data_IF_306276925079
#
_entry.id   IF_306276925079
#
_cell.length_a   1.000
_cell.length_b   1.000
_cell.length_c   1.000
_cell.angle_alpha   90.00
_cell.angle_beta   90.00
_cell.angle_gamma   90.00
#
_symmetry.space_group_name_H-M   'P 1'
#
loop_
_entity.id
_entity.type
_entity.pdbx_description
1 polymer ?
#
# COMPACT_ATOMS: atom_id res chain seq x y z
N UNK A 1 23.53 -8.82 30.95
CA UNK A 1 21.74 -8.93 31.39
C UNK A 1 21.29 -9.79 29.93
N UNK A 2 20.61 -10.80 30.94
CA UNK A 2 19.83 -11.56 29.13
C UNK A 2 19.09 -11.09 28.36
N UNK A 3 19.36 -11.47 27.31
CA UNK A 3 18.35 -11.05 25.81
C UNK A 3 17.16 -10.95 26.23
N UNK A 4 16.00 -11.28 27.23
CA UNK A 4 14.79 -11.60 27.36
C UNK A 4 14.69 -10.30 28.44
N UNK A 5 15.47 -9.81 29.40
CA UNK A 5 15.74 -8.66 30.50
C UNK A 5 15.90 -7.30 29.48
N UNK A 6 16.82 -7.47 28.68
CA UNK A 6 17.01 -6.31 27.74
C UNK A 6 15.73 -6.01 27.44
N UNK A 7 15.52 -7.00 26.55
CA UNK A 7 14.02 -7.11 25.77
C UNK A 7 12.66 -6.08 26.43
N UNK A 8 12.80 -6.99 27.81
CA UNK A 8 11.59 -6.12 28.72
C UNK A 8 11.67 -4.49 29.16
N UNK A 9 12.68 -4.12 29.50
CA UNK A 9 13.60 -2.85 29.26
C UNK A 9 13.20 -2.05 28.48
N UNK A 10 13.63 -2.68 27.06
CA UNK A 10 13.38 -1.35 25.78
C UNK A 10 12.12 -1.79 25.49
N UNK A 11 11.37 -2.47 25.65
CA UNK A 11 9.86 -2.39 25.56
C UNK A 11 9.03 -0.80 26.97
N UNK A 12 10.35 -0.78 27.44
CA UNK A 12 9.45 0.61 28.61
C UNK A 12 10.27 2.35 28.04
N UNK A 13 10.86 1.96 26.75
CA UNK A 13 11.65 3.12 26.26
C UNK A 13 10.73 3.37 25.36
N UNK A 14 10.62 4.88 24.70
CA UNK A 14 10.12 5.28 23.30
C UNK A 14 10.71 4.21 22.51
N UNK A 15 9.87 3.84 21.34
CA UNK A 15 10.14 3.24 20.36
C UNK A 15 11.42 3.68 19.48
N UNK A 16 11.04 5.27 19.14
CA UNK A 16 11.89 6.05 18.44
C UNK A 16 13.31 5.73 19.46
N UNK A 17 13.72 6.10 20.64
CA UNK A 17 15.20 5.73 21.23
C UNK A 17 15.66 4.20 21.30
N UNK A 18 14.37 3.32 21.08
CA UNK A 18 15.33 2.05 21.11
C UNK A 18 15.71 1.98 19.36
N UNK A 19 15.03 2.60 18.18
CA UNK A 19 15.31 2.40 17.25
C UNK A 19 16.39 3.46 16.73
N UNK A 20 16.45 4.55 17.53
CA UNK A 20 17.77 5.54 16.67
C UNK A 20 18.72 5.39 17.69
N UNK A 21 18.91 4.92 19.30
CA UNK A 21 19.67 5.03 20.20
C UNK A 21 20.45 3.67 20.44
N UNK A 22 19.86 2.63 20.80
CA UNK A 22 20.03 1.40 21.67
C UNK A 22 20.20 0.31 20.23
N UNK A 23 19.54 0.76 19.04
CA UNK A 23 19.61 -0.70 18.05
C UNK A 23 21.09 -0.02 17.62
N UNK A 24 21.90 1.19 17.11
CA UNK A 24 23.24 1.68 16.61
C UNK A 24 24.40 1.45 17.99
N UNK A 25 24.14 0.76 19.37
CA UNK A 25 25.20 0.67 20.05
C UNK A 25 25.78 -0.52 19.75
N UNK A 26 25.72 -1.79 19.46
CA UNK A 26 25.90 -2.98 19.17
C UNK A 26 25.44 -3.75 18.43
N UNK A 27 25.89 -5.10 17.54
CA UNK A 27 25.27 -5.95 16.97
C UNK A 27 23.78 -6.56 17.90
N UNK A 28 25.10 -7.35 19.22
CA UNK A 28 23.45 -7.67 20.10
C UNK A 28 22.42 -6.88 20.59
N UNK A 29 22.88 -5.43 20.79
CA UNK A 29 21.61 -4.65 20.70
C UNK A 29 20.60 -4.25 19.92
N UNK A 30 21.58 -4.33 18.88
CA UNK A 30 20.64 -4.92 17.20
C UNK A 30 19.66 -5.67 17.05
N UNK A 31 20.32 -6.80 17.26
CA UNK A 31 19.39 -8.09 17.44
C UNK A 31 17.88 -7.96 18.54
N UNK A 32 18.20 -7.24 19.51
CA UNK A 32 17.10 -7.29 21.07
C UNK A 32 16.05 -6.20 20.02
N UNK A 33 17.02 -5.10 19.65
CA UNK A 33 15.64 -3.77 19.53
C UNK A 33 15.08 -4.20 18.13
N UNK A 34 15.90 -5.12 17.27
CA UNK A 34 14.59 -5.74 15.75
C UNK A 34 13.63 -6.11 16.06
N UNK A 35 13.79 -7.40 17.28
CA UNK A 35 13.29 -7.77 17.91
C UNK A 35 11.54 -7.56 18.28
N UNK A 36 12.17 -6.15 18.92
CA UNK A 36 11.63 -5.47 19.30
C UNK A 36 10.58 -4.90 18.81
N UNK A 37 11.32 -3.70 17.54
CA UNK A 37 10.69 -2.93 17.08
C UNK A 37 9.95 -3.82 15.81
N UNK A 38 10.44 -4.83 15.09
CA UNK A 38 9.44 -5.87 14.73
C UNK A 38 8.23 -6.59 15.37
N UNK A 39 8.40 -6.59 16.16
CA UNK A 39 7.16 -7.51 16.86
C UNK A 39 6.00 -6.23 17.26
N UNK A 40 6.48 -4.98 18.02
CA UNK A 40 5.63 -3.69 17.85
C UNK A 40 5.05 -3.51 17.25
N UNK A 41 5.60 -3.76 15.75
CA UNK A 41 5.06 -3.03 14.56
C UNK A 41 3.60 -3.79 13.75
N UNK A 42 4.17 -5.19 14.26
CA UNK A 42 2.91 -6.40 14.15
C UNK A 42 1.96 -6.20 14.98
N UNK A 43 2.18 -5.71 16.48
CA UNK A 43 1.25 -5.55 17.24
C UNK A 43 0.43 -4.49 17.05
N UNK A 44 0.85 -3.16 16.69
CA UNK A 44 0.25 -2.37 16.14
C UNK A 44 -0.87 -2.41 15.30
N UNK A 45 -0.69 -3.75 14.63
CA UNK A 45 -1.88 -4.09 13.36
C UNK A 45 -2.66 -4.73 13.60
N UNK A 46 -3.09 -5.56 15.11
CA UNK A 46 -3.74 -5.88 15.86
C UNK A 46 -4.88 -5.21 16.57
N UNK A 47 -3.95 -4.43 17.18
CA UNK A 47 -4.37 -2.78 17.84
C UNK A 47 -5.16 -2.04 17.10
N UNK A 48 -4.96 -1.50 15.63
CA UNK A 48 -5.52 -1.57 14.91
C UNK A 48 -6.85 -1.90 14.48
N UNK A 49 -6.90 -3.27 14.09
CA UNK A 49 -8.17 -3.27 13.63
C UNK A 49 -8.89 -3.95 14.90
N UNK A 50 -8.14 -3.83 16.15
CA UNK A 50 -9.57 -4.22 17.28
C UNK A 50 -10.20 -2.46 17.84
N UNK A 51 -9.33 -1.54 17.41
CA UNK A 51 -9.85 -0.08 17.40
C UNK A 51 -10.98 0.06 16.39
N UNK A 52 -10.49 0.20 14.74
CA UNK A 52 -11.32 -0.27 13.93
C UNK A 52 -12.73 -1.29 14.84
N UNK A 53 -13.01 -2.49 14.62
CA UNK A 53 -14.04 -3.48 15.28
C UNK A 53 -15.08 -2.43 16.27
N UNK A 54 -14.22 -2.15 17.21
CA UNK A 54 -14.65 -1.41 18.47
C UNK A 54 -15.50 -0.28 17.74
N UNK A 55 -14.97 0.70 17.07
CA UNK A 55 -15.68 1.94 16.66
C UNK A 55 -16.97 1.16 15.62
N UNK A 56 -16.48 0.56 14.82
CA UNK A 56 -18.50 -0.15 14.46
C UNK A 56 -19.25 -0.27 15.32
N UNK A 57 -18.46 -1.15 15.95
CA UNK A 57 -19.63 -1.53 17.26
C UNK A 57 -20.35 -0.20 17.75
N UNK A 58 -19.53 0.61 18.30
CA UNK A 58 -19.89 1.98 19.07
C UNK A 58 -20.91 2.54 18.21
N UNK A 59 -20.49 2.80 16.74
CA UNK A 59 -21.41 3.30 15.80
C UNK A 59 -22.85 2.87 15.52
N UNK A 60 -22.93 1.72 15.79
CA UNK A 60 -24.31 0.82 15.80
C UNK A 60 -25.42 0.68 16.94
N UNK A 61 -24.85 1.53 18.21
CA UNK A 61 -24.78 1.49 19.12
C UNK A 61 -25.39 3.09 19.90
N UNK A 62 -25.38 4.01 19.32
CA UNK A 62 -25.24 5.67 19.37
C UNK A 62 -27.18 5.35 19.39
N UNK A 63 -26.99 6.92 20.40
CA UNK A 63 -28.27 6.98 20.42
C UNK A 63 -28.42 8.73 20.21
N UNK A 64 -27.16 9.68 20.03
CA UNK A 64 -27.39 10.96 19.60
C UNK A 64 -26.67 11.40 18.37
N UNK A 65 -27.11 12.14 17.55
CA UNK A 65 -26.86 12.59 16.30
C UNK A 65 -25.22 13.47 16.38
N UNK A 66 -24.94 14.26 18.00
CA UNK A 66 -23.63 14.55 17.95
C UNK A 66 -22.35 13.59 18.17
N UNK A 67 -22.68 12.12 19.10
CA UNK A 67 -21.97 11.17 19.23
C UNK A 67 -21.49 10.31 17.47
N UNK A 68 -22.63 10.22 17.01
CA UNK A 68 -22.92 9.71 15.61
C UNK A 68 -21.51 10.72 14.67
N UNK A 69 -21.70 11.44 14.86
CA UNK A 69 -20.67 12.59 14.14
C UNK A 69 -19.54 12.27 14.73
N UNK A 70 -18.93 12.00 15.86
CA UNK A 70 -17.71 12.37 16.74
C UNK A 70 -17.15 10.48 16.37
N UNK A 71 -17.80 9.56 16.62
CA UNK A 71 -17.70 8.14 16.10
C UNK A 71 -17.26 8.26 14.48
N UNK A 72 -17.84 8.95 13.47
CA UNK A 72 -17.50 8.88 12.09
C UNK A 72 -17.14 9.34 11.55
N UNK A 73 -15.82 10.59 12.35
CA UNK A 73 -15.13 11.23 12.07
C UNK A 73 -13.84 10.21 12.45
N UNK A 74 -13.79 9.57 13.95
CA UNK A 74 -12.55 8.55 14.22
C UNK A 74 -12.82 7.46 13.31
N UNK A 75 -13.78 6.89 12.67
CA UNK A 75 -13.36 5.77 12.02
C UNK A 75 -13.15 6.13 10.64
N UNK A 76 -13.89 7.28 10.05
CA UNK A 76 -12.77 8.10 8.61
C UNK A 76 -11.02 8.15 8.96
N UNK A 77 -10.91 8.87 10.47
CA UNK A 77 -9.72 8.82 10.61
C UNK A 77 -8.80 7.43 10.70
N UNK A 78 -9.61 5.97 11.28
CA UNK A 78 -8.86 4.84 11.54
C UNK A 78 -8.69 4.27 10.12
N UNK A 79 -9.66 4.29 8.81
CA UNK A 79 -9.44 4.29 7.73
C UNK A 79 -8.40 4.46 7.06
N UNK A 80 -7.63 5.80 7.80
CA UNK A 80 -6.98 6.48 6.74
C UNK A 80 -5.25 6.01 7.29
N UNK A 81 -5.54 5.51 8.87
CA UNK A 81 -4.27 5.04 9.47
C UNK A 81 -4.27 3.64 8.76
N UNK A 82 -5.26 2.61 8.38
CA UNK A 82 -4.94 1.48 8.52
C UNK A 82 -4.41 1.54 6.75
N UNK A 83 -4.88 2.31 5.70
CA UNK A 83 -4.74 2.26 4.30
C UNK A 83 -2.66 2.60 4.40
N UNK A 84 -2.10 3.78 5.15
CA UNK A 84 -0.90 3.77 5.69
C UNK A 84 -0.40 2.87 6.34
N UNK A 85 -1.05 1.93 6.95
CA UNK A 85 -0.17 0.74 7.80
C UNK A 85 -0.09 -0.27 6.79
N UNK A 86 -1.17 -0.03 6.13
CA UNK A 86 -0.79 -1.48 4.83
C UNK A 86 0.18 -0.88 4.04
N UNK A 87 0.13 0.26 3.92
CA UNK A 87 1.14 0.57 3.13
C UNK A 87 2.63 0.60 3.41
N UNK A 88 2.85 0.45 4.58
CA UNK A 88 4.36 0.36 5.32
C UNK A 88 4.48 -0.78 6.32
N UNK A 89 3.41 -1.96 5.81
CA UNK A 89 3.61 -3.11 6.24
C UNK A 89 4.05 -3.75 4.84
N UNK A 90 3.13 -3.97 3.71
CA UNK A 90 3.78 -4.14 2.04
C UNK A 90 5.03 -3.48 1.59
N UNK A 91 6.04 -2.45 1.57
CA UNK A 91 6.86 -1.81 1.68
C UNK A 91 8.38 -2.73 2.71
N UNK A 92 7.55 -2.47 3.55
CA UNK A 92 8.96 -3.60 4.55
C UNK A 92 9.17 -4.94 5.32
N UNK A 93 7.86 -5.09 5.26
CA UNK A 93 7.33 -6.80 5.89
C UNK A 93 8.32 -8.02 5.35
N UNK A 94 8.93 -7.48 4.51
CA UNK A 94 9.81 -8.91 3.69
C UNK A 94 11.02 -8.24 4.17
N UNK A 95 11.55 -7.45 4.55
CA UNK A 95 12.68 -7.18 5.40
C UNK A 95 12.55 -7.14 6.66
N UNK A 96 11.58 -6.90 7.14
CA UNK A 96 11.61 -6.72 8.65
C UNK A 96 10.93 -8.38 9.32
N UNK A 97 9.95 -9.03 8.78
CA UNK A 97 9.93 -10.46 9.28
C UNK A 97 10.89 -11.56 8.53
N UNK A 98 11.04 -12.76 9.22
CA UNK A 98 11.90 -13.51 8.40
C UNK A 98 11.53 -14.40 7.71
N UNK A 99 11.62 -14.87 6.78
CA UNK A 99 10.68 -15.61 5.97
C UNK A 99 10.62 -17.44 5.86
N UNK A 100 11.73 -17.73 6.59
CA UNK A 100 11.58 -18.95 6.95
C UNK A 100 12.80 -18.59 8.80
N UNK A 101 13.04 -19.95 9.09
CA UNK A 101 13.94 -20.00 10.57
C UNK A 101 15.12 -19.08 10.51
N UNK A 102 15.29 -18.41 9.53
CA UNK A 102 16.60 -16.96 10.19
C UNK A 102 15.99 -15.72 10.77
N UNK A 103 17.30 -15.01 10.78
CA UNK A 103 16.84 -13.67 11.19
C UNK A 103 16.55 -12.83 10.36
N UNK A 104 15.81 -11.60 10.78
CA UNK A 104 14.93 -9.80 9.57
C UNK A 104 16.32 -9.67 8.96
N UNK A 105 15.89 -9.49 7.63
CA UNK A 105 16.99 -8.57 6.79
C UNK A 105 17.63 -7.22 6.93
N UNK A 106 16.50 -6.67 7.71
CA UNK A 106 16.42 -5.50 8.69
C UNK A 106 15.77 -5.05 9.82
N UNK A 107 15.76 -3.96 10.64
CA UNK A 107 15.17 -4.01 11.63
C UNK A 107 13.78 -2.65 10.94
N UNK A 108 12.72 -2.78 11.66
CA UNK A 108 11.89 -1.78 11.56
C UNK A 108 12.44 -0.06 12.39
N UNK A 109 12.93 0.35 11.64
CA UNK A 109 13.73 1.79 12.40
C UNK A 109 12.62 2.84 12.61
N UNK A 110 11.12 2.31 11.98
CA UNK A 110 10.55 3.62 12.43
C UNK A 110 10.07 3.63 13.52
N UNK A 111 10.73 3.57 14.50
CA UNK A 111 10.19 3.74 15.94
C UNK A 111 9.07 5.13 16.13
N UNK A 112 9.79 6.39 15.27
CA UNK A 112 8.98 7.24 15.89
C UNK A 112 7.13 7.17 15.40
N UNK A 113 7.40 6.38 14.14
CA UNK A 113 5.92 6.37 13.72
C UNK A 113 5.40 5.37 14.43
N UNK A 114 5.73 3.91 15.10
CA UNK A 114 4.83 3.34 16.19
C UNK A 114 4.72 3.99 17.43
N UNK A 115 5.48 5.19 18.40
CA UNK A 115 5.01 5.51 18.93
C UNK A 115 3.89 6.57 18.48
N UNK A 116 4.09 7.62 17.52
CA UNK A 116 2.53 8.52 16.71
C UNK A 116 1.28 7.27 17.01
N UNK A 117 1.31 6.48 16.41
CA UNK A 117 0.53 5.24 16.12
C UNK A 117 0.00 4.79 17.25
N UNK A 118 0.74 4.49 18.65
CA UNK A 118 0.59 3.96 19.63
C UNK A 118 -0.62 5.01 20.42
N UNK A 119 0.35 6.30 20.22
CA UNK A 119 -0.89 7.41 20.54
C UNK A 119 -2.19 7.72 20.49
N UNK A 120 -2.27 7.52 18.37
CA UNK A 120 -3.20 7.95 18.06
C UNK A 120 -4.14 6.37 18.78
N UNK A 121 -4.06 5.59 18.38
CA UNK A 121 -4.92 3.90 19.01
C UNK A 121 -5.45 4.31 20.31
N UNK A 122 -4.20 4.89 21.71
CA UNK A 122 -4.70 4.91 22.86
C UNK A 122 -6.11 6.29 23.08
N UNK A 123 -6.02 6.73 22.12
CA UNK A 123 -6.75 7.99 22.15
C UNK A 123 -8.55 6.99 21.90
N UNK A 124 -8.32 6.23 21.24
CA UNK A 124 -9.72 5.14 20.46
C UNK A 124 -9.82 4.00 21.64
N UNK A 125 -8.83 3.58 22.25
CA UNK A 125 -9.12 1.83 23.42
C UNK A 125 -8.63 2.48 24.42
N UNK A 126 -8.40 3.69 24.94
CA UNK A 126 -9.28 3.88 26.41
C UNK A 126 -10.82 3.77 26.81
N UNK A 127 -10.61 2.93 27.49
CA UNK A 127 -12.18 2.72 27.87
C UNK A 127 -13.05 3.56 28.80
N UNK A 128 -12.02 4.43 29.49
CA UNK A 128 -12.79 5.48 30.47
C UNK A 128 -12.74 6.77 30.24
N UNK A 129 -13.15 7.26 28.78
CA UNK A 129 -13.44 8.64 27.86
C UNK A 129 -13.98 9.24 27.17
N UNK A 130 -15.55 9.51 27.97
CA UNK A 130 -16.56 9.89 26.20
C UNK A 130 -15.19 10.95 25.87
N UNK A 131 -14.84 10.63 24.19
CA UNK A 131 -14.31 11.50 22.87
C UNK A 131 -14.46 12.79 22.88
N UNK A 132 -14.46 13.31 24.41
CA UNK A 132 -14.41 14.75 24.59
C UNK A 132 -12.86 15.30 24.20
N UNK A 133 -12.14 14.75 24.14
CA UNK A 133 -10.93 14.92 23.14
C UNK A 133 -11.22 14.62 21.94
N UNK A 134 -11.13 15.86 21.02
CA UNK A 134 -11.44 15.56 19.48
C UNK A 134 -10.38 14.59 19.09
N UNK A 135 -10.38 13.91 18.16
CA UNK A 135 -9.67 12.81 17.57
C UNK A 135 -8.71 13.72 16.70
N UNK A 136 -7.09 13.77 17.23
CA UNK A 136 -6.03 15.03 16.83
C UNK A 136 -5.80 14.83 15.50
N UNK A 137 -6.34 15.44 14.65
CA UNK A 137 -6.31 15.52 13.40
C UNK A 137 -4.95 16.30 12.72
N UNK A 138 -4.24 16.65 13.69
CA UNK A 138 -2.63 17.01 13.66
C UNK A 138 -1.98 16.08 13.57
N UNK A 139 -1.90 15.38 14.63
CA UNK A 139 -1.10 14.14 15.18
C UNK A 139 -1.15 13.08 13.79
N UNK A 140 -2.13 13.31 12.95
CA UNK A 140 -2.73 12.12 12.21
C UNK A 140 -2.38 12.67 10.96
N UNK A 141 -1.99 13.96 10.09
CA UNK A 141 -1.24 14.55 9.43
C UNK A 141 0.51 13.98 9.47
N UNK A 142 0.92 14.47 11.14
CA UNK A 142 2.57 13.94 11.24
C UNK A 142 2.02 12.45 10.82
N UNK A 143 1.58 11.86 11.12
CA UNK A 143 1.32 10.38 11.11
C UNK A 143 1.56 10.41 9.55
N UNK A 144 0.50 10.51 8.84
CA UNK A 144 0.78 10.16 7.29
C UNK A 144 2.37 10.46 6.78
N UNK A 145 2.46 11.88 7.25
CA UNK A 145 4.08 12.60 6.59
C UNK A 145 5.01 11.41 6.68
N UNK A 146 4.93 10.76 8.26
CA UNK A 146 5.81 10.44 8.80
C UNK A 146 6.13 9.11 7.75
N UNK A 147 4.85 8.07 7.53
CA UNK A 147 5.36 6.92 7.20
C UNK A 147 5.32 7.28 5.00
N UNK A 148 4.85 8.70 4.42
CA UNK A 148 5.43 8.54 3.67
C UNK A 148 6.90 8.78 3.24
N UNK A 149 7.43 9.77 4.36
CA UNK A 149 9.00 9.64 4.51
C UNK A 149 9.59 8.58 4.70
N UNK A 150 9.52 8.02 5.18
CA UNK A 150 9.86 6.54 5.72
C UNK A 150 10.24 5.89 5.24
N UNK A 151 8.73 5.59 4.29
CA UNK A 151 8.83 4.75 3.33
C UNK A 151 9.70 4.91 1.69
N UNK A 152 9.72 6.25 1.37
CA UNK A 152 10.75 6.94 0.82
C UNK A 152 11.88 6.95 0.74
N UNK A 153 12.49 7.06 2.03
CA UNK A 153 14.11 7.06 2.80
C UNK A 153 14.23 5.14 2.37
N UNK A 154 13.53 4.20 2.64
CA UNK A 154 13.52 3.01 2.90
C UNK A 154 14.15 2.64 1.71
N UNK A 155 13.06 2.77 0.59
CA UNK A 155 13.21 2.23 -0.75
C UNK A 155 14.97 3.17 -1.29
N UNK A 156 14.52 4.05 -0.97
CA UNK A 156 15.90 4.86 -1.97
C UNK A 156 17.54 4.55 -1.15
N UNK A 157 16.85 4.11 0.54
CA UNK A 157 18.49 4.21 1.07
C UNK A 157 18.46 2.49 1.22
N UNK A 158 17.53 2.28 2.06
CA UNK A 158 17.61 0.76 3.04
C UNK A 158 17.74 -0.32 2.01
N UNK A 159 16.86 -0.35 0.73
CA UNK A 159 15.96 -1.35 0.16
C UNK A 159 17.25 -1.36 -1.09
N UNK A 160 18.01 -0.22 -1.39
CA UNK A 160 18.83 -0.44 -2.27
C UNK A 160 20.63 -1.38 -1.62
N UNK A 161 20.44 -0.86 -0.62
CA UNK A 161 21.44 -1.71 0.01
C UNK A 161 21.86 -3.31 0.26
N UNK A 162 20.20 -3.23 1.03
CA UNK A 162 19.91 -5.15 1.02
C UNK A 162 19.42 -5.64 -0.37
N UNK A 163 18.59 -5.40 -1.47
CA UNK A 163 18.09 -5.67 -2.12
C UNK A 163 19.45 -6.52 -3.22
N UNK A 164 19.83 -7.03 -2.59
CA UNK A 164 20.76 -8.19 -3.93
C UNK A 164 20.17 -9.13 -4.46
N UNK A 165 18.99 -9.51 -4.74
CA UNK A 165 18.22 -10.46 -5.36
C UNK A 165 17.27 -10.51 -5.50
N UNK A 166 16.40 -10.45 -6.78
CA UNK A 166 15.02 -9.80 -7.07
C UNK A 166 13.89 -11.27 -6.39
N UNK A 167 15.00 -12.35 -5.64
CA UNK A 167 14.27 -12.63 -4.31
C UNK A 167 13.90 -12.16 -2.71
N UNK A 168 15.06 -10.99 -2.43
CA UNK A 168 14.55 -9.82 -1.12
C UNK A 168 13.37 -9.61 -1.33
N UNK A 169 13.33 -8.98 -2.39
CA UNK A 169 11.83 -7.74 -2.92
C UNK A 169 10.44 -8.82 -3.20
N UNK A 170 10.56 -10.40 -3.72
CA UNK A 170 10.02 -10.79 -3.86
C UNK A 170 8.86 -10.46 -4.34
N UNK A 171 7.32 -11.10 -4.16
CA UNK A 171 6.70 -10.55 -5.00
C UNK A 171 5.64 -9.00 -4.34
N UNK A 172 6.68 -8.13 -3.63
CA UNK A 172 6.37 -6.91 -3.10
C UNK A 172 5.07 -5.77 -3.55
N UNK A 173 5.34 -6.23 -5.09
CA UNK A 173 4.41 -5.38 -5.99
C UNK A 173 3.02 -5.71 -5.96
N UNK A 174 2.97 -6.77 -5.37
CA UNK A 174 1.40 -7.67 -4.90
C UNK A 174 1.14 -7.38 -3.87
N UNK A 175 1.63 -7.30 -2.87
CA UNK A 175 1.80 -6.59 -1.63
C UNK A 175 1.30 -5.13 -1.47
N UNK A 176 2.08 -4.27 -2.45
CA UNK A 176 1.27 -2.76 -2.78
C UNK A 176 0.34 -2.82 -3.08
N UNK A 177 -0.48 -3.68 -4.13
CA UNK A 177 -1.29 -3.25 -5.22
C UNK A 177 -2.34 -4.06 -4.34
N UNK A 178 -2.49 -5.39 -3.65
CA UNK A 178 -3.26 -5.68 -2.08
C UNK A 178 -3.62 -4.67 -1.17
N UNK A 179 -2.97 -3.14 -1.07
CA UNK A 179 -3.43 -2.17 -0.50
C UNK A 179 -4.56 -1.24 -1.37
N UNK A 180 -4.84 -1.34 -2.44
CA UNK A 180 -5.92 -0.87 -2.93
C UNK A 180 -7.19 -1.15 -2.00
N UNK A 181 -7.39 0.33 -1.87
CA UNK A 181 -8.97 0.21 -1.09
C UNK A 181 -10.42 -0.45 -2.14
N UNK A 182 -10.27 -0.40 -3.16
CA UNK A 182 -10.94 -1.25 -3.64
C UNK A 182 -10.65 -1.97 -5.47
N UNK A 183 -11.15 -2.61 -6.04
CA UNK A 183 -11.08 -3.44 -7.63
C UNK A 183 -9.97 -4.39 -7.69
N UNK A 184 -9.04 -5.06 -6.29
CA UNK A 184 -8.57 -6.58 -6.14
C UNK A 184 -9.79 -6.97 -6.73
N UNK A 185 -9.35 -8.13 -7.63
CA UNK A 185 -9.67 -9.44 -8.32
C UNK A 185 -9.19 -10.24 -8.40
N UNK A 186 -9.32 -11.50 -7.55
CA UNK A 186 -8.55 -12.98 -7.46
C UNK A 186 -9.52 -13.73 -8.42
N UNK A 187 -8.84 -14.08 -9.83
CA UNK A 187 -8.60 -14.87 -10.75
C UNK A 187 -8.63 -16.29 -10.76
N UNK A 188 -7.42 -16.58 -9.91
CA UNK A 188 -6.84 -17.97 -9.98
C UNK A 188 -5.81 -18.01 -8.53
N UNK A 189 -5.76 -18.88 -7.74
CA UNK A 189 -5.23 -19.17 -6.63
C UNK A 189 -4.89 -20.77 -6.60
N UNK A 190 -3.42 -21.42 -6.95
CA UNK A 190 -3.45 -22.92 -6.47
C UNK A 190 -1.75 -23.07 -5.95
N UNK A 191 -1.83 -24.21 -5.03
CA UNK A 191 -0.38 -24.70 -4.66
C UNK A 191 -0.86 -26.08 -4.63
N UNK A 192 0.33 -25.96 -4.94
CA UNK A 192 1.36 -27.17 -5.74
C UNK A 192 2.37 -28.08 -4.75
N UNK A 193 2.41 -29.17 -4.44
CA UNK A 193 3.03 -29.79 -3.50
C UNK A 193 3.63 -31.23 -4.61
N UNK A 194 2.85 -31.20 -5.65
CA UNK A 194 3.48 -32.37 -6.45
C UNK A 194 4.75 -33.01 -6.90
N UNK A 195 6.19 -32.03 -6.49
CA UNK A 195 7.07 -32.48 -7.42
C UNK A 195 8.25 -32.13 -6.47
N UNK A 196 8.12 -32.43 -4.51
CA UNK A 196 8.66 -31.93 -3.80
C UNK A 196 8.99 -30.60 -3.62
N UNK A 197 8.99 -29.64 -4.73
CA UNK A 197 9.02 -27.90 -4.13
C UNK A 197 7.34 -27.70 -4.38
N UNK A 198 6.79 -26.73 -3.34
CA UNK A 198 5.97 -26.71 -3.05
C UNK A 198 5.89 -25.42 -3.95
N UNK A 199 4.64 -24.83 -4.46
CA UNK A 199 4.58 -23.66 -5.36
C UNK A 199 3.37 -23.10 -5.49
N UNK A 200 2.87 -21.80 -4.94
CA UNK A 200 1.87 -20.70 -5.65
C UNK A 200 2.09 -20.06 -6.72
N UNK A 201 0.87 -20.50 -7.41
CA UNK A 201 0.82 -20.01 -8.27
C UNK A 201 -0.50 -18.86 -8.13
N UNK A 202 -0.28 -17.76 -8.85
CA UNK A 202 -1.89 -16.71 -8.65
C UNK A 202 -2.19 -16.01 -9.52
N UNK A 203 -3.18 -15.94 -9.57
CA UNK A 203 -3.74 -14.70 -11.18
C UNK A 203 -4.46 -13.54 -10.45
N UNK A 204 -4.48 -12.24 -10.28
CA UNK A 204 -4.78 -11.30 -9.89
C UNK A 204 -5.04 -10.76 -10.62
N UNK A 205 -6.13 -9.51 -10.81
CA UNK A 205 -6.68 -8.45 -11.29
C UNK A 205 -6.98 -7.22 -10.57
N UNK A 206 -6.16 -6.45 -10.73
CA UNK A 206 -6.56 -4.51 -9.89
C UNK A 206 -6.88 -3.80 -11.02
N UNK A 207 -8.33 -3.09 -10.95
CA UNK A 207 -8.74 -2.23 -11.79
C UNK A 207 -8.85 -0.50 -10.64
N UNK A 208 -8.16 0.15 -11.30
CA UNK A 208 -7.99 1.60 -10.64
C UNK A 208 -8.69 2.39 -11.71
N UNK A 209 -10.38 3.15 -11.02
CA UNK A 209 -10.89 3.70 -11.63
C UNK A 209 -10.18 5.50 -12.12
N UNK A 210 -10.45 5.92 -12.96
CA UNK A 210 -10.00 7.06 -13.59
C UNK A 210 -8.14 7.76 -12.96
N UNK A 211 -7.95 6.48 -13.87
CA UNK A 211 -6.15 6.04 -13.14
C UNK A 211 -5.50 6.44 -14.99
N UNK A 212 -4.45 6.64 -15.05
CA UNK A 212 -3.90 6.56 -15.82
C UNK A 212 -2.22 5.73 -15.85
N UNK A 213 -1.33 5.45 -16.78
CA UNK A 213 -0.38 4.43 -16.50
C UNK A 213 0.28 4.58 -17.67
N UNK A 214 1.06 5.40 -18.35
CA UNK A 214 1.79 5.23 -19.84
C UNK A 214 3.53 4.92 -19.72
N UNK A 215 3.80 4.33 -20.62
CA UNK A 215 5.65 4.21 -20.38
C UNK A 215 5.77 4.32 -21.76
N UNK A 216 6.58 5.37 -21.92
CA UNK A 216 7.56 5.50 -23.34
C UNK A 216 8.89 5.01 -23.17
N UNK A 217 8.92 5.15 -24.78
CA UNK A 217 11.07 4.64 -24.52
C UNK A 217 11.29 5.52 -24.75
N UNK A 218 12.21 6.00 -24.16
CA UNK A 218 13.35 6.76 -24.31
C UNK A 218 14.59 6.29 -25.41
N UNK A 219 15.00 7.33 -26.27
CA UNK A 219 15.94 7.06 -27.30
C UNK A 219 17.28 7.30 -26.52
N UNK A 220 17.93 6.74 -27.18
CA UNK A 220 19.49 7.08 -26.80
C UNK A 220 20.36 7.17 -25.71
N UNK A 221 19.50 6.19 -24.68
CA UNK A 221 19.93 6.35 -22.91
C UNK A 221 21.59 5.36 -23.18
N UNK A 222 22.23 5.71 -22.41
CA UNK A 222 23.45 4.55 -22.05
C UNK A 222 22.93 3.41 -21.53
N UNK A 223 23.21 2.20 -21.89
CA UNK A 223 23.07 1.37 -21.23
C UNK A 223 23.26 0.67 -19.83
N UNK A 224 23.39 1.82 -18.83
CA UNK A 224 23.74 1.44 -17.53
C UNK A 224 22.50 0.99 -16.79
N UNK A 225 22.05 -0.07 -17.23
CA UNK A 225 20.94 -0.46 -16.27
C UNK A 225 20.97 -2.03 -15.23
N UNK A 226 20.68 -1.19 -14.31
CA UNK A 226 21.03 -1.93 -12.96
C UNK A 226 19.70 -2.92 -12.52
N UNK A 227 19.05 -4.03 -12.81
CA UNK A 227 18.06 -4.80 -12.58
C UNK A 227 17.25 -4.30 -11.58
N UNK A 228 18.30 -4.03 -10.19
CA UNK A 228 17.81 -3.92 -8.98
C UNK A 228 17.13 -2.17 -8.69
N UNK A 229 17.72 -1.34 -9.56
CA UNK A 229 16.84 -0.10 -10.07
C UNK A 229 15.50 -0.02 -10.24
N UNK A 230 14.98 -0.80 -11.48
CA UNK A 230 14.63 -1.00 -12.65
C UNK A 230 13.36 -1.74 -11.73
N UNK A 231 13.40 -2.98 -11.01
CA UNK A 231 12.37 -3.13 -10.07
C UNK A 231 12.46 -1.98 -8.66
N UNK A 232 13.07 -1.72 -8.18
CA UNK A 232 13.23 -0.53 -7.07
C UNK A 232 12.03 0.57 -7.54
N UNK A 233 12.34 1.08 -8.54
CA UNK A 233 11.16 2.40 -9.03
C UNK A 233 10.18 1.72 -9.56
N UNK A 234 9.57 0.26 -10.33
CA UNK A 234 8.60 0.24 -10.17
C UNK A 234 7.44 0.40 -9.15
N UNK A 235 8.01 -0.53 -8.09
CA UNK A 235 7.58 -0.35 -6.98
C UNK A 235 7.32 1.02 -6.51
N UNK A 236 8.21 1.81 -6.25
CA UNK A 236 7.72 3.36 -6.07
C UNK A 236 6.69 3.98 -6.72
N UNK A 237 6.73 3.70 -7.76
CA UNK A 237 5.65 4.56 -8.82
C UNK A 237 4.22 3.83 -8.77
N UNK A 238 4.41 2.17 -8.35
CA UNK A 238 3.19 1.84 -8.26
C UNK A 238 2.20 2.51 -6.40
N UNK A 239 3.48 1.89 -5.81
CA UNK A 239 3.17 2.49 -4.41
C UNK A 239 2.37 3.94 -4.16
N UNK A 240 2.86 4.91 -5.22
CA UNK A 240 2.65 6.82 -5.21
C UNK A 240 1.31 6.21 -6.36
N UNK A 241 0.94 5.43 -6.71
CA UNK A 241 -0.48 5.52 -7.71
C UNK A 241 -1.29 5.19 -7.12
N UNK A 242 -1.31 4.34 -5.80
CA UNK A 242 -2.17 3.14 -5.15
C UNK A 242 -2.39 4.38 -3.82
N UNK A 243 -1.20 4.95 -3.34
CA UNK A 243 -1.69 5.94 -2.05
C UNK A 243 -2.11 7.01 -2.41
N UNK A 244 -1.84 7.30 -3.32
CA UNK A 244 -2.95 8.92 -4.44
C UNK A 244 -4.74 8.54 -4.46
N UNK A 245 -4.88 6.99 -5.22
CA UNK A 245 -5.74 6.66 -5.66
C UNK A 245 -6.89 6.47 -4.30
N UNK A 246 -6.09 5.85 -3.27
CA UNK A 246 -6.67 5.69 -1.79
C UNK A 246 -7.07 6.75 -1.19
N UNK A 247 -6.20 7.86 -1.32
CA UNK A 247 -6.26 9.50 -0.73
C UNK A 247 -7.53 9.50 -1.97
N UNK A 248 -7.77 9.59 -2.87
CA UNK A 248 -9.15 10.06 -3.68
C UNK A 248 -10.31 8.97 -3.39
N UNK A 249 -10.02 7.67 -2.98
CA UNK A 249 -10.94 7.00 -2.75
C UNK A 249 -11.93 7.46 -1.21
N UNK A 250 -10.80 7.53 -0.09
CA UNK A 250 -11.33 7.94 1.27
C UNK A 250 -11.74 9.21 1.17
N UNK A 251 -11.52 10.24 0.49
CA UNK A 251 -12.35 11.82 0.31
C UNK A 251 -13.50 11.23 0.00
N UNK A 252 -13.56 10.60 -1.11
CA UNK A 252 -14.92 10.20 -2.00
C UNK A 252 -16.12 9.76 -0.42
N UNK A 253 -15.38 8.44 -0.01
CA UNK A 253 -16.32 7.41 0.89
C UNK A 253 -16.50 8.75 2.62
N UNK A 254 -15.60 9.36 2.63
CA UNK A 254 -15.76 10.04 3.76
C UNK A 254 -16.97 11.02 3.54
N UNK A 255 -16.51 11.87 2.40
CA UNK A 255 -17.80 12.94 2.18
C UNK A 255 -19.07 12.38 1.98
N UNK A 256 -19.17 11.27 1.28
CA UNK A 256 -20.60 10.12 1.17
C UNK A 256 -20.80 9.78 2.15
N UNK A 257 -20.86 9.68 3.19
CA UNK A 257 -20.86 9.04 4.99
C UNK A 257 -21.63 10.52 5.72
N UNK A 258 -20.54 11.75 5.08
CA UNK A 258 -21.12 12.77 6.22
C UNK A 258 -22.20 13.11 5.51
N UNK A 259 -22.84 13.11 4.03
CA UNK A 259 -23.39 13.48 3.02
C UNK A 259 -25.08 12.83 3.42
N UNK A 260 -24.74 11.63 3.49
CA UNK A 260 -26.39 10.48 4.27
C UNK A 260 -26.33 10.78 5.95
N UNK A 261 -24.90 10.94 6.53
CA UNK A 261 -25.48 11.82 8.33
C UNK A 261 -26.38 12.87 8.22
N UNK A 262 -26.16 13.82 7.08
CA UNK A 262 -26.98 14.75 7.20
C UNK A 262 -28.27 14.89 6.74
N UNK A 263 -28.49 13.92 6.28
CA UNK A 263 -29.82 13.25 5.48
C UNK A 263 -30.92 13.09 6.46
N UNK A 264 -29.98 11.94 7.91
CA UNK A 264 -30.80 12.19 9.16
C UNK A 264 -30.83 12.88 10.21
N UNK A 265 -29.71 14.13 10.09
CA UNK A 265 -29.73 14.76 10.89
C UNK A 265 -29.75 16.49 10.17
N UNK A 266 -31.02 16.87 10.14
CA UNK A 266 -31.00 18.01 9.68
C UNK A 266 -30.29 19.45 9.94
N UNK A 267 -29.57 19.49 11.33
CA UNK A 267 -29.05 20.50 11.54
C UNK A 267 -27.51 21.21 11.47
N UNK A 268 -27.44 20.04 10.55
CA UNK A 268 -25.50 19.94 10.10
C UNK A 268 -25.77 21.04 8.98
N UNK A 269 -24.55 21.96 9.32
CA UNK A 269 -23.94 22.45 7.83
C UNK A 269 -23.69 22.20 6.59
N UNK A 270 -23.91 22.66 5.29
CA UNK A 270 -23.97 22.18 4.47
C UNK A 270 -22.56 21.93 3.86
N UNK A 271 -21.74 20.85 3.74
CA UNK A 271 -20.32 21.00 3.22
C UNK A 271 -20.09 21.12 1.68
N UNK A 272 -18.86 21.76 1.75
CA UNK A 272 -18.44 21.75 -0.20
C UNK A 272 -18.19 20.13 -0.58
N UNK A 273 -18.68 19.61 -1.53
CA UNK A 273 -18.04 18.91 -2.07
C UNK A 273 -16.40 18.69 -2.03
N UNK A 274 -15.77 17.36 -2.04
CA UNK A 274 -14.85 17.23 -1.74
C UNK A 274 -13.59 18.48 -3.11
N UNK A 275 -12.48 18.55 -2.87
CA UNK A 275 -11.87 19.52 -3.98
C UNK A 275 -11.73 18.57 -5.57
N UNK A 276 -12.02 18.70 -6.87
CA UNK A 276 -11.94 18.83 -7.80
C UNK A 276 -10.31 18.32 -7.76
N UNK A 277 -9.60 17.34 -7.80
CA UNK A 277 -7.52 17.20 -7.86
C UNK A 277 -7.66 15.75 -8.56
N UNK A 278 -6.48 16.24 -9.19
CA UNK A 278 -5.68 15.54 -9.99
C UNK A 278 -4.21 15.17 -8.94
N UNK A 279 -3.83 13.97 -9.23
CA UNK A 279 -2.66 13.47 -8.87
C UNK A 279 -2.02 12.90 -10.04
N UNK A 280 -0.31 13.54 -10.75
CA UNK A 280 0.30 13.60 -11.96
C UNK A 280 2.14 12.92 -11.15
N UNK A 281 2.27 11.94 -11.26
CA UNK A 281 3.37 10.86 -11.35
C UNK A 281 4.55 10.79 -12.39
N UNK A 282 5.54 11.66 -12.58
CA UNK A 282 6.86 10.92 -13.61
C UNK A 282 7.95 10.74 -13.28
N UNK A 283 8.41 10.01 -13.99
CA UNK A 283 10.00 9.94 -14.35
C UNK A 283 10.36 8.72 -14.69
N UNK A 284 12.14 9.12 -15.35
CA UNK A 284 12.43 8.25 -16.03
C UNK A 284 13.21 6.98 -15.34
N UNK A 285 13.63 6.05 -16.28
CA UNK A 285 14.36 4.99 -15.53
C UNK A 285 14.97 3.99 -16.37
N UNK A 286 16.12 4.07 -17.29
CA UNK A 286 16.44 2.00 -17.64
C UNK A 286 15.91 2.32 -19.49
N UNK A 287 15.81 3.52 -19.80
CA UNK A 287 15.53 3.95 -21.36
C UNK A 287 13.50 4.07 -21.51
N UNK A 288 13.02 3.95 -20.30
CA UNK A 288 11.59 4.37 -19.96
C UNK A 288 11.38 5.70 -19.83
N UNK A 289 10.44 6.59 -19.89
CA UNK A 289 9.85 7.47 -19.55
C UNK A 289 8.37 6.94 -18.76
N UNK A 290 8.39 6.84 -17.60
CA UNK A 290 6.74 6.71 -16.94
C UNK A 290 6.21 8.13 -16.70
N UNK A 291 4.56 7.86 -17.60
CA UNK A 291 3.66 8.81 -16.61
C UNK A 291 2.34 8.21 -16.07
N UNK A 292 2.38 8.25 -15.21
CA UNK A 292 1.30 7.57 -14.43
C UNK A 292 0.53 8.90 -13.16
N UNK A 293 -0.74 8.23 -13.11
CA UNK A 293 -1.71 9.76 -12.01
C UNK A 293 -3.17 8.91 -11.42
N UNK A 294 -4.15 9.72 -11.01
CA UNK A 294 -5.44 9.41 -11.03
C UNK A 294 -5.99 10.66 -10.58
N UNK A 295 -7.27 10.85 -11.06
CA UNK A 295 -8.54 11.56 -10.46
C UNK A 295 -9.47 11.73 -9.99
N UNK A 296 -9.74 12.49 -9.00
CA UNK A 296 -11.00 12.58 -8.19
C UNK A 296 -11.94 12.05 -8.93
N UNK A 297 -13.39 11.95 -8.18
CA UNK A 297 -14.00 11.21 -8.68
C UNK A 297 -15.26 13.14 -9.45
N UNK A 298 -15.05 13.84 -8.63
CA UNK A 298 -15.18 15.24 -8.78
C UNK A 298 -14.42 15.94 -9.97
N UNK A 299 -13.06 15.84 -10.33
CA UNK A 299 -12.21 15.84 -11.35
C UNK A 299 -12.79 15.50 -12.62
N UNK A 300 -12.56 13.97 -12.58
CA UNK A 300 -13.37 13.77 -14.17
C UNK A 300 -14.73 14.09 -14.34
N UNK A 301 -15.39 14.54 -13.89
CA UNK A 301 -17.03 14.86 -13.55
C UNK A 301 -17.02 16.18 -14.32
N UNK A 302 -16.04 17.40 -13.55
CA UNK A 302 -16.39 18.28 -14.06
C UNK A 302 -15.18 18.34 -15.78
N UNK A 303 -14.36 17.29 -15.75
CA UNK A 303 -13.52 17.31 -16.99
C UNK A 303 -14.18 16.99 -18.25
N UNK A 304 -14.92 15.55 -18.09
CA UNK A 304 -15.97 14.80 -18.84
C UNK A 304 -17.19 14.63 -18.91
N UNK A 305 -17.59 15.19 -18.37
CA UNK A 305 -19.11 15.02 -17.79
C UNK A 305 -20.26 15.84 -18.04
N UNK A 306 -19.22 17.33 -17.51
CA UNK A 306 -20.16 18.66 -17.32
C UNK A 306 -19.58 19.38 -18.78
N UNK A 307 -18.45 19.02 -19.35
CA UNK A 307 -18.31 19.58 -20.55
C UNK A 307 -18.84 18.82 -21.55
N UNK A 308 -19.67 17.83 -21.31
CA UNK A 308 -20.46 16.80 -22.61
C UNK A 308 -21.73 17.82 -22.72
N UNK A 309 -22.16 17.94 -21.21
CA UNK A 309 -23.51 18.45 -21.18
C UNK A 309 -23.64 20.06 -21.59
N UNK A 310 -22.89 21.15 -21.80
CA UNK A 310 -22.94 22.25 -22.30
C UNK A 310 -22.76 21.86 -24.02
N UNK A 311 -22.40 20.99 -24.44
CA UNK A 311 -22.31 20.76 -26.26
C UNK A 311 -23.36 20.20 -26.81
N UNK A 312 -24.74 19.82 -25.77
CA UNK A 312 -25.24 19.15 -26.40
C UNK A 312 -26.60 19.90 -27.00
N UNK A 313 -26.32 21.35 -27.12
CA UNK A 313 -27.48 22.29 -27.43
C UNK A 313 -27.31 22.37 -28.87
N UNK A 314 -26.51 21.83 -29.72
CA UNK A 314 -26.10 22.03 -30.67
C UNK A 314 -26.04 21.14 -31.78
N UNK A 315 -26.13 19.81 -31.85
CA UNK A 315 -26.26 18.86 -32.79
C UNK A 315 -27.18 17.41 -32.84
N UNK A 316 -28.54 17.67 -33.95
CA UNK A 316 -28.88 16.68 -34.13
C UNK A 316 -27.99 15.13 -34.97
N UNK A 317 -28.54 14.29 -34.61
CA UNK A 317 -28.27 12.58 -35.76
C UNK A 317 -27.80 11.93 -35.12
N UNK A 318 -27.89 10.52 -34.63
CA UNK A 318 -27.05 9.31 -35.26
C UNK A 318 -26.42 9.01 -35.27
N UNK A 319 -25.04 9.31 -34.32
CA UNK A 319 -24.17 8.78 -33.72
C UNK A 319 -24.00 8.54 -32.33
N UNK A 320 -25.40 8.83 -31.42
CA UNK A 320 -25.30 8.36 -30.14
C UNK A 320 -24.65 7.78 -29.37
N UNK A 321 -24.85 6.23 -29.99
CA UNK A 321 -25.04 5.05 -28.94
C UNK A 321 -23.27 4.85 -28.36
N UNK A 322 -22.48 4.93 -28.88
CA UNK A 322 -21.05 4.84 -28.91
C UNK A 322 -20.72 5.97 -28.01
N UNK A 323 -21.17 7.30 -28.18
CA UNK A 323 -20.48 8.35 -27.79
C UNK A 323 -20.75 8.68 -26.11
N UNK A 324 -22.05 8.23 -26.24
CA UNK A 324 -22.74 8.00 -24.67
C UNK A 324 -22.31 7.18 -23.37
N UNK A 325 -21.38 5.96 -23.87
CA UNK A 325 -20.71 5.55 -22.81
C UNK A 325 -19.46 6.62 -22.20
N UNK A 326 -19.46 6.62 -21.33
CA UNK A 326 -18.11 7.71 -20.11
C UNK A 326 -17.16 6.81 -20.65
N UNK A 327 -16.28 7.56 -20.89
CA UNK A 327 -15.10 6.99 -20.94
C UNK A 327 -14.58 6.54 -20.18
N UNK A 328 -14.52 5.35 -19.72
CA UNK A 328 -14.07 4.18 -18.95
C UNK A 328 -12.23 4.47 -18.31
N UNK A 329 -11.56 5.66 -18.03
CA UNK A 329 -10.59 5.64 -18.06
C UNK A 329 -10.25 4.80 -16.81
N UNK A 330 -10.13 3.53 -16.80
CA UNK A 330 -9.70 2.24 -15.98
C UNK A 330 -8.26 2.06 -16.19
N UNK A 331 -7.63 2.01 -15.30
CA UNK A 331 -5.90 1.09 -15.38
C UNK A 331 -6.65 -0.47 -14.67
N UNK A 332 -6.04 -1.06 -16.24
CA UNK A 332 -6.57 -2.31 -15.35
C UNK A 332 -4.99 -3.07 -15.37
N UNK A 333 -4.69 -3.64 -14.14
CA UNK A 333 -3.30 -4.61 -13.81
C UNK A 333 -3.72 -5.92 -13.47
N UNK A 334 -2.89 -6.67 -14.62
CA UNK A 334 -3.22 -8.24 -14.43
C UNK A 334 -1.90 -8.45 -13.65
N UNK A 335 -1.55 -9.50 -12.92
CA UNK A 335 -0.49 -9.98 -12.45
C UNK A 335 -0.66 -11.58 -12.23
N UNK A 336 0.26 -12.26 -13.23
CA UNK A 336 0.62 -13.70 -12.91
C UNK A 336 1.65 -13.60 -12.02
N UNK A 337 1.99 -14.26 -10.75
CA UNK A 337 2.60 -14.90 -9.98
C UNK A 337 2.79 -16.22 -9.83
N UNK A 338 4.14 -17.00 -9.98
CA UNK A 338 4.62 -18.10 -9.52
C UNK A 338 5.48 -18.39 -8.66
N UNK A 339 5.50 -18.88 -7.24
CA UNK A 339 6.46 -18.31 -6.54
C UNK A 339 6.78 -19.54 -5.57
N UNK A 340 7.90 -19.53 -4.73
CA UNK A 340 8.09 -20.29 -3.40
C UNK A 340 6.78 -20.03 -2.45
N UNK A 341 6.68 -20.66 -1.51
CA UNK A 341 5.67 -20.54 -0.51
C UNK A 341 6.45 -19.32 0.43
N UNK A 342 7.66 -19.17 0.37
CA UNK A 342 8.15 -18.32 1.67
C UNK A 342 8.36 -16.94 0.59
N UNK A 343 7.88 -16.81 -0.26
CA UNK A 343 8.00 -15.27 -1.54
C UNK A 343 6.65 -15.06 -1.26
N UNK A 344 5.41 -15.68 -0.90
CA UNK A 344 4.44 -15.65 -1.20
C UNK A 344 3.74 -14.01 -1.08
N UNK A 345 2.74 -13.10 -1.66
CA UNK A 345 2.57 -12.30 -1.32
C UNK A 345 1.55 -12.26 0.39
N UNK A 346 1.46 -11.57 1.17
CA UNK A 346 1.33 -11.23 2.52
C UNK A 346 -0.13 -11.93 2.60
N UNK A 347 -1.10 -11.50 1.43
CA UNK A 347 -2.56 -12.26 1.49
C UNK A 347 -2.97 -13.38 1.69
N UNK A 348 -2.06 -13.92 0.65
CA UNK A 348 -2.13 -15.80 0.82
C UNK A 348 -1.01 -16.86 2.10
N UNK A 349 -0.82 -15.91 2.72
CA UNK A 349 0.01 -16.85 4.14
C UNK A 349 -0.71 -17.65 4.95
N UNK A 350 -2.02 -16.66 5.12
CA UNK A 350 -3.27 -17.52 6.26
C UNK A 350 -3.84 -18.24 5.49
N UNK A 351 -3.66 -18.61 3.84
CA UNK A 351 -4.10 -19.59 3.07
C UNK A 351 -3.24 -20.77 3.12
N UNK A 352 -1.96 -20.56 3.83
CA UNK A 352 -0.62 -21.74 3.00
C UNK A 352 -0.81 -22.49 4.73
N UNK A 353 -0.52 -23.62 4.37
CA UNK A 353 -0.54 -24.40 5.81
C UNK A 353 0.51 -23.90 6.60
N UNK A 354 0.88 -24.25 8.18
CA UNK A 354 2.26 -24.20 8.60
C UNK A 354 2.95 -25.01 8.89
N UNK A 355 2.34 -26.62 8.07
CA UNK A 355 3.58 -27.15 7.70
C UNK A 355 4.35 -27.32 6.62
N UNK A 356 3.91 -26.32 5.50
CA UNK A 356 4.64 -26.31 4.33
C UNK A 356 5.15 -25.30 4.54
N UNK A 357 5.88 -24.76 5.82
CA UNK A 357 7.04 -23.52 6.17
C UNK A 357 7.94 -24.11 6.50
N UNK A 358 7.58 -25.32 7.21
CA UNK A 358 8.61 -25.77 8.53
C UNK A 358 9.12 -26.69 8.61
N UNK A 359 9.15 -27.33 7.38
CA UNK A 359 9.65 -28.81 7.38
C UNK A 359 10.83 -28.86 6.06
N UNK A 360 11.43 -27.19 5.70
CA UNK A 360 12.27 -27.34 4.83
C UNK A 360 13.67 -26.31 5.13
N UNK A 361 14.77 -27.33 4.76
CA UNK A 361 16.45 -27.25 5.07
C UNK A 361 16.60 -26.54 4.45
N UNK A 362 17.86 -25.50 4.71
CA UNK A 362 18.58 -24.24 4.21
C UNK A 362 18.88 -24.64 2.42
N UNK A 363 18.60 -25.11 1.45
CA UNK A 363 19.08 -26.26 0.59
C UNK A 363 17.50 -26.45 -0.99
N UNK A 364 16.53 -25.62 -0.48
CA UNK A 364 15.55 -25.76 -1.31
C UNK A 364 15.75 -24.24 -2.18
N UNK A 365 15.63 -24.34 -3.51
CA UNK A 365 16.00 -23.16 -4.65
C UNK A 365 14.59 -22.94 -4.81
N UNK A 366 14.91 -21.43 -4.05
CA UNK A 366 13.84 -20.35 -4.21
C UNK A 366 13.40 -20.36 -5.75
N UNK A 367 12.21 -20.31 -5.84
CA UNK A 367 11.63 -19.63 -7.46
C UNK A 367 11.03 -18.32 -7.13
N UNK A 368 10.76 -17.46 -8.03
CA UNK A 368 9.98 -16.31 -8.62
C UNK A 368 9.71 -16.10 -9.81
N UNK A 369 8.56 -16.03 -10.67
CA UNK A 369 8.42 -15.53 -11.85
C UNK A 369 7.28 -14.31 -11.34
N UNK A 370 7.31 -13.43 -12.01
CA UNK A 370 6.22 -12.25 -11.82
C UNK A 370 5.67 -11.64 -13.21
N UNK A 371 5.05 -11.63 -13.45
CA UNK A 371 4.41 -10.89 -14.82
C UNK A 371 3.67 -9.50 -14.09
N UNK A 372 3.87 -8.42 -14.92
CA UNK A 372 2.67 -7.26 -14.38
C UNK A 372 2.47 -6.81 -16.19
N UNK A 373 1.37 -6.78 -16.58
CA UNK A 373 0.64 -6.19 -17.44
C UNK A 373 -0.64 -5.16 -17.43
N UNK A 374 -0.44 -4.34 -17.83
CA UNK A 374 -1.31 -3.15 -17.52
C UNK A 374 -1.53 -2.91 -18.50
N UNK A 375 -3.17 -2.48 -18.72
CA UNK A 375 -4.19 -1.69 -19.58
C UNK A 375 -4.07 -0.55 -19.40
N UNK A 376 -4.52 0.29 -19.80
CA UNK A 376 -4.83 1.70 -19.78
C UNK A 376 -5.30 2.35 -21.04
N UNK A 377 -7.02 2.57 -20.49
CA UNK A 377 -7.67 2.99 -21.79
C UNK A 377 -7.75 4.94 -22.06
N UNK A 378 -7.19 5.31 -20.75
CA UNK A 378 -7.02 6.47 -20.93
C UNK A 378 -5.43 7.39 -21.93
N UNK A 379 -4.97 6.07 -21.44
CA UNK A 379 -3.79 6.47 -22.35
C UNK A 379 -4.07 6.42 -23.77
N UNK A 380 -4.34 5.14 -24.00
CA UNK A 380 -4.83 5.04 -25.09
C UNK A 380 -6.10 5.83 -25.79
N UNK A 381 -6.76 6.50 -25.57
CA UNK A 381 -7.68 7.71 -25.80
C UNK A 381 -6.83 9.07 -26.41
N UNK A 382 -5.64 9.26 -25.52
CA UNK A 382 -5.27 10.40 -25.56
C UNK A 382 -3.72 9.86 -26.45
N UNK A 383 -3.87 8.86 -27.61
CA UNK A 383 -2.96 8.80 -28.41
C UNK A 383 -1.51 8.09 -28.04
N UNK A 384 -1.71 7.87 -26.86
CA UNK A 384 -0.21 7.28 -25.78
C UNK A 384 -0.03 5.53 -25.77
N UNK A 385 0.95 4.95 -25.40
CA UNK A 385 0.95 3.62 -25.09
C UNK A 385 -0.07 2.87 -24.53
N UNK A 386 -1.39 2.25 -24.32
CA UNK A 386 -1.82 1.92 -23.79
C UNK A 386 -1.88 0.70 -23.13
N UNK A 387 -0.85 0.04 -23.23
CA UNK A 387 -0.41 -1.52 -22.67
C UNK A 387 1.10 -1.53 -22.24
N UNK A 388 1.77 -2.23 -21.79
CA UNK A 388 3.03 -2.37 -21.07
C UNK A 388 3.21 -3.29 -19.98
N UNK A 389 3.93 -3.93 -20.23
CA UNK A 389 4.65 -5.53 -19.66
C UNK A 389 5.77 -5.27 -19.12
N UNK A 390 5.51 -5.86 -17.77
CA UNK A 390 6.74 -5.93 -17.01
C UNK A 390 7.43 -7.27 -16.11
N UNK A 391 8.27 -7.61 -15.82
CA UNK A 391 8.66 -8.85 -15.79
C UNK A 391 9.88 -8.93 -14.68
N UNK A 392 9.67 -10.05 -13.79
CA UNK A 392 10.56 -10.24 -12.99
C UNK A 392 10.95 -11.78 -12.90
N UNK A 393 12.01 -12.51 -12.73
CA UNK A 393 12.60 -13.78 -12.80
C UNK A 393 13.39 -14.23 -11.93
N UNK A 394 13.81 -14.86 -11.20
CA UNK A 394 14.55 -15.64 -9.86
C UNK A 394 14.91 -16.71 -10.39
N UNK A 395 16.60 -17.40 -10.17
CA UNK A 395 17.22 -16.56 -9.71
C UNK A 395 18.12 -15.60 -10.24
N UNK A 396 18.33 -14.21 -10.53
CA UNK A 396 19.19 -13.25 -10.81
C UNK A 396 20.72 -12.47 -9.77
N UNK A 397 21.46 -13.99 -10.17
CA UNK A 397 22.80 -13.79 -9.76
C UNK A 397 24.05 -13.33 -11.04
N UNK A 398 23.56 -12.01 -11.15
CA UNK A 398 24.72 -11.39 -12.11
C UNK A 398 25.36 -10.09 -11.30
N UNK A 399 26.30 -10.28 -10.58
CA UNK A 399 27.18 -9.47 -9.88
C UNK A 399 28.13 -8.51 -10.88
N UNK A 400 27.85 -9.28 -12.03
CA UNK A 400 28.89 -8.15 -13.34
C UNK A 400 28.32 -7.00 -13.91
N UNK A 401 26.70 -6.86 -13.87
CA UNK A 401 26.10 -5.52 -14.42
C UNK A 401 25.80 -4.69 -13.78
N UNK A 402 25.93 -4.62 -12.26
CA UNK A 402 25.83 -3.82 -11.17
C UNK A 402 26.70 -3.17 -10.24
N UNK A 403 27.68 -2.88 -11.00
CA UNK A 403 29.38 -2.23 -10.31
C UNK A 403 28.45 -0.40 -10.56
#
# INVERSE_FOLDING_TARGET
MPPEVLSIILRMLSLHDVACTVRLISRRCFDIAATVLNSEFLVAGTKLEAAIKRTESLLNNVKSDTELLEYNNIFNALEIIRSQYQMLRAVTWRYTHPRSRGSPISCFYGGRILDNLNCLLQTVLDSGRIPTNVFNYLDLQIFIRSCENFMDHFEKITERRVNRSALVSGCKIVDVLDCLGEGRQLLSLRTSSRTGNPMVSMQVKYVLRRTWFTCLQVPNVNNEHCWRDRQRYMYLRLRRLVGSFNKHLYHKLHYERKVLLRATASSLPPRKPPPASTYSGYGEYGGQFFYYGNMSKYAYENKFRYARSSNVENTSGEFEEEANRPHRFDLVIKVELRCSPELAPLSTRTSLKVDDLEDRGVNSRQELYLKLSTRCMASKANRLPGDFTWEVRGPRIRHSQCR
#
